data_IF_945133112454
#
_entry.id   IF_945133112454
#
_cell.length_a   1.000
_cell.length_b   1.000
_cell.length_c   1.000
_cell.angle_alpha   90.00
_cell.angle_beta   90.00
_cell.angle_gamma   90.00
#
_symmetry.space_group_name_H-M   'P 1'
#
loop_
_entity.id
_entity.type
_entity.pdbx_description
1 polymer ?
#
# COMPACT_ATOMS: atom_id res chain seq x y z
N UNK A 1 14.73 7.60 -13.46
CA UNK A 1 13.15 7.20 -13.49
C UNK A 1 13.83 5.96 -12.88
N UNK A 2 13.23 5.68 -11.54
CA UNK A 2 13.25 4.20 -10.99
C UNK A 2 12.04 4.36 -10.35
N UNK A 3 11.16 2.35 -10.39
CA UNK A 3 10.31 2.12 -9.66
C UNK A 3 10.72 1.56 -8.24
N UNK A 4 9.95 1.84 -7.21
CA UNK A 4 10.04 1.44 -6.06
C UNK A 4 9.26 0.55 -5.55
N UNK A 5 9.41 -0.57 -5.50
CA UNK A 5 8.18 -1.84 -5.07
C UNK A 5 8.24 -1.83 -3.07
N UNK A 6 7.37 -1.35 -2.48
CA UNK A 6 7.82 -1.66 -0.92
C UNK A 6 6.25 -2.41 -0.89
N UNK A 7 6.11 -3.12 0.05
CA UNK A 7 4.64 -3.78 0.23
C UNK A 7 5.00 -5.47 1.57
N UNK A 8 3.72 -5.95 1.49
CA UNK A 8 3.85 -6.83 2.78
C UNK A 8 2.64 -8.29 2.05
N UNK A 9 2.96 -9.57 1.91
CA UNK A 9 2.26 -10.38 1.36
C UNK A 9 2.62 -11.28 2.46
N UNK A 10 1.00 -12.57 2.05
CA UNK A 10 1.47 -13.89 2.94
C UNK A 10 2.61 -15.02 2.99
N UNK A 11 3.20 -14.49 1.95
CA UNK A 11 4.34 -15.39 1.87
C UNK A 11 5.73 -15.14 2.79
N UNK A 12 5.18 -14.05 3.22
CA UNK A 12 6.60 -13.30 4.38
C UNK A 12 5.67 -12.62 5.40
N UNK A 13 4.81 -12.49 5.58
CA UNK A 13 4.16 -12.12 6.96
C UNK A 13 2.83 -13.02 7.44
N UNK A 14 2.59 -13.18 8.51
CA UNK A 14 1.53 -13.60 9.14
C UNK A 14 0.05 -12.84 9.04
N UNK A 15 -1.16 -13.78 8.96
CA UNK A 15 -2.20 -13.24 8.75
C UNK A 15 -2.63 -11.47 8.88
N UNK A 16 -2.38 -11.93 10.63
CA UNK A 16 -2.97 -10.45 11.24
C UNK A 16 -1.81 -9.48 11.08
N UNK A 17 -0.38 -9.39 10.76
CA UNK A 17 -0.32 -8.04 10.13
C UNK A 17 -0.75 -7.25 8.65
N UNK A 18 -1.15 -8.35 7.99
CA UNK A 18 -2.18 -8.21 6.54
C UNK A 18 -3.26 -7.54 7.15
N UNK A 19 -4.15 -8.00 7.67
CA UNK A 19 -5.34 -7.27 8.20
C UNK A 19 -5.17 -6.12 8.92
N UNK A 20 -4.15 -5.84 9.55
CA UNK A 20 -3.66 -4.27 9.95
C UNK A 20 -2.90 -3.00 9.09
N UNK A 21 -2.77 -3.46 8.09
CA UNK A 21 -2.57 -2.94 7.00
C UNK A 21 -4.05 -3.19 5.72
N UNK A 22 -4.80 -3.94 5.85
CA UNK A 22 -5.86 -3.48 4.79
C UNK A 22 -6.45 -2.17 5.30
N UNK A 23 -6.83 -1.55 3.90
CA UNK A 23 -7.15 -0.60 3.61
C UNK A 23 -8.72 -0.73 3.49
N UNK A 24 -9.92 -0.22 4.29
CA UNK A 24 -10.90 0.27 3.59
C UNK A 24 -11.06 0.94 2.60
N UNK A 25 -12.55 1.41 2.01
CA UNK A 25 -12.31 2.13 1.17
C UNK A 25 -12.24 3.94 1.13
N UNK A 26 -12.43 4.28 2.48
CA UNK A 26 -12.32 5.72 2.88
C UNK A 26 -10.57 5.80 3.37
N UNK A 27 -10.16 4.50 3.73
CA UNK A 27 -9.08 4.48 4.21
C UNK A 27 -7.80 4.66 2.81
N UNK A 28 -8.08 3.82 2.04
CA UNK A 28 -7.85 3.60 0.32
C UNK A 28 -7.32 4.96 0.17
N UNK A 29 -8.87 5.78 -0.19
CA UNK A 29 -8.48 7.15 -0.82
C UNK A 29 -8.01 8.20 0.02
N UNK A 30 -8.03 7.95 1.28
CA UNK A 30 -6.80 8.97 1.95
C UNK A 30 -5.61 8.93 1.82
N UNK A 31 -5.01 7.41 1.93
CA UNK A 31 -3.26 6.67 1.79
C UNK A 31 -2.90 7.56 0.59
N UNK A 32 -4.14 7.19 -0.63
CA UNK A 32 -3.35 7.58 -2.13
C UNK A 32 -3.49 9.20 -2.05
N UNK A 33 -4.38 10.12 -1.66
CA UNK A 33 -3.76 11.45 -1.63
C UNK A 33 -2.40 11.80 -1.11
N UNK A 34 -2.38 10.92 0.55
CA UNK A 34 -1.01 11.51 1.12
C UNK A 34 -0.30 10.76 0.41
N UNK A 35 -0.09 10.01 -0.30
CA UNK A 35 1.09 9.96 -1.20
C UNK A 35 1.15 10.59 -2.31
N UNK A 36 0.49 11.10 -2.98
CA UNK A 36 0.87 11.65 -3.80
C UNK A 36 0.92 13.69 -3.60
N UNK A 37 0.74 13.39 -2.57
CA UNK A 37 1.23 14.67 -1.78
C UNK A 37 2.99 14.75 -1.00
N UNK A 38 3.35 12.97 -1.53
CA UNK A 38 4.71 13.70 -1.22
C UNK A 38 5.77 13.58 -2.06
N UNK A 39 6.83 14.74 -1.61
CA UNK A 39 7.80 14.93 -2.60
C UNK A 39 8.25 14.19 -2.98
N UNK A 40 9.09 14.41 -4.31
CA UNK A 40 9.71 13.20 -5.16
C UNK A 40 9.13 12.10 -5.08
N UNK A 41 7.72 11.95 -5.43
CA UNK A 41 6.99 10.90 -6.03
C UNK A 41 6.32 11.15 -7.38
N UNK A 42 6.92 11.31 -8.45
CA UNK A 42 5.82 11.61 -9.91
C UNK A 42 4.75 10.67 -9.89
N UNK A 43 4.41 9.53 -9.91
CA UNK A 43 3.42 8.62 -9.69
C UNK A 43 3.25 7.47 -8.34
N UNK A 44 1.98 6.89 -8.27
CA UNK A 44 1.72 6.49 -7.50
C UNK A 44 0.61 5.30 -7.66
N UNK A 45 0.80 3.80 -6.95
CA UNK A 45 -0.40 2.95 -7.09
C UNK A 45 -0.13 2.02 -5.42
N UNK A 46 -1.54 1.48 -5.50
CA UNK A 46 -1.73 1.09 -4.16
C UNK A 46 -2.40 0.07 -4.61
N UNK A 47 -1.96 -1.09 -4.50
CA UNK A 47 -2.04 -2.59 -4.72
C UNK A 47 -2.60 -3.49 -3.29
N UNK A 48 -3.82 -3.12 -2.76
CA UNK A 48 -4.71 -3.74 -1.35
C UNK A 48 -5.48 -4.97 -1.88
N UNK A 49 -4.85 -6.13 -1.22
CA UNK A 49 -5.94 -7.54 -1.25
C UNK A 49 -5.91 -8.34 -0.08
N UNK A 50 -6.47 -9.24 -0.25
CA UNK A 50 -6.52 -10.20 1.07
C UNK A 50 -4.63 -10.97 0.96
N UNK A 51 -4.34 -10.82 -0.25
CA UNK A 51 -2.96 -11.54 0.14
C UNK A 51 -1.90 -11.07 -0.13
N UNK A 52 -1.74 -9.51 -0.20
CA UNK A 52 -0.68 -8.34 0.02
C UNK A 52 -1.51 -7.20 -0.21
N UNK A 53 0.00 -5.93 0.36
CA UNK A 53 -0.38 -4.47 0.37
C UNK A 53 0.47 -4.13 -0.22
N UNK A 54 0.81 -3.38 -1.36
CA UNK A 54 1.83 -3.19 -2.10
C UNK A 54 1.48 -1.77 -2.54
#
# INVERSE_FOLDING_TARGET
MGILGLGVSFRRAPVELLERLAFDDADLTKAYRHAQDLDGLDEVVILSTCNRVE
#
